data_IF_034400080061
#
_entry.id   IF_034400080061
#
_cell.length_a   1.000
_cell.length_b   1.000
_cell.length_c   1.000
_cell.angle_alpha   90.00
_cell.angle_beta   90.00
_cell.angle_gamma   90.00
#
_symmetry.space_group_name_H-M   'P 1'
#
loop_
_entity.id
_entity.type
_entity.pdbx_description
1 polymer ?
#
# COMPACT_ATOMS: atom_id res chain seq x y z
N UNK A 1 -13.77 3.21 10.12
CA UNK A 1 -14.33 4.27 9.60
C UNK A 1 -14.58 4.28 7.86
N UNK A 2 -12.74 3.85 7.98
CA UNK A 2 -13.25 3.78 5.84
C UNK A 2 -13.63 2.79 5.63
N UNK A 3 -13.28 1.40 5.94
CA UNK A 3 -14.06 0.05 5.36
C UNK A 3 -16.04 0.49 5.26
N UNK A 4 -16.55 1.19 6.64
CA UNK A 4 -17.50 1.10 6.78
C UNK A 4 -18.14 2.76 6.07
N UNK A 5 -17.18 3.38 5.20
CA UNK A 5 -18.08 4.30 4.66
C UNK A 5 -18.12 3.84 2.93
N UNK A 6 -16.85 2.66 2.55
CA UNK A 6 -16.88 2.33 1.53
C UNK A 6 -18.31 1.30 1.14
N UNK A 7 -18.56 0.62 2.27
CA UNK A 7 -19.66 -0.61 2.48
C UNK A 7 -21.14 0.75 2.20
N UNK A 8 -21.01 1.81 2.24
CA UNK A 8 -22.33 2.48 1.98
C UNK A 8 -22.33 2.86 0.34
N UNK A 9 -22.12 1.80 -0.47
CA UNK A 9 -21.87 2.17 -2.24
C UNK A 9 -20.86 3.58 -2.48
N UNK A 10 -19.65 3.63 -1.90
CA UNK A 10 -19.15 4.76 -1.39
C UNK A 10 -17.53 4.26 -2.81
N UNK A 11 -17.26 5.38 -3.58
CA UNK A 11 -15.41 4.86 -3.42
C UNK A 11 -15.10 5.77 -2.65
N UNK A 12 -13.95 4.91 -1.98
CA UNK A 12 -12.87 5.59 -0.91
C UNK A 12 -11.50 5.79 -1.48
N UNK A 13 -10.68 6.76 -1.35
CA UNK A 13 -9.54 6.69 -2.20
C UNK A 13 -8.18 7.48 -0.92
N UNK A 14 -7.65 6.96 -0.51
CA UNK A 14 -7.17 7.46 0.69
C UNK A 14 -5.50 7.28 0.08
N UNK A 15 -4.69 8.52 0.72
CA UNK A 15 -3.47 8.61 0.28
C UNK A 15 -2.76 8.91 2.16
N UNK A 16 -1.91 8.11 1.89
CA UNK A 16 -1.45 7.95 3.34
C UNK A 16 0.28 8.35 3.20
N UNK A 17 1.13 8.57 4.42
CA UNK A 17 2.37 7.55 4.54
C UNK A 17 2.79 6.87 6.20
N UNK A 18 1.59 7.01 6.77
CA UNK A 18 1.66 5.82 7.83
C UNK A 18 1.31 4.47 7.36
N UNK A 19 2.58 3.77 7.80
CA UNK A 19 2.75 2.08 7.60
C UNK A 19 1.51 1.41 8.60
N UNK A 20 1.45 1.96 9.41
CA UNK A 20 0.31 1.41 10.79
C UNK A 20 -1.61 1.27 10.57
N UNK A 21 -1.63 2.69 9.05
CA UNK A 21 -2.87 2.87 8.63
C UNK A 21 -2.95 1.48 7.26
N UNK A 22 -1.77 1.34 6.71
CA UNK A 22 -1.47 0.28 5.69
C UNK A 22 -1.74 -0.93 6.02
N UNK A 23 -1.33 -1.31 6.94
CA UNK A 23 -1.68 -2.83 7.74
C UNK A 23 -2.69 -3.34 7.65
N UNK A 24 -3.91 -2.61 7.50
CA UNK A 24 -5.22 -2.92 7.85
C UNK A 24 -5.43 -2.97 6.46
N UNK A 25 -4.83 -2.95 5.33
CA UNK A 25 -5.60 -3.79 3.96
C UNK A 25 -4.35 -4.72 3.10
N UNK A 26 -5.21 -5.14 2.47
CA UNK A 26 -4.88 -6.28 1.63
C UNK A 26 -3.58 -5.28 -0.08
N UNK A 27 -2.86 -6.50 -0.25
CA UNK A 27 -2.07 -6.05 -0.94
C UNK A 27 -3.06 -5.28 -2.42
N UNK A 28 -4.13 -6.14 -2.97
CA UNK A 28 -4.51 -5.32 -3.72
C UNK A 28 -5.63 -4.10 -3.83
N UNK A 29 -5.67 -3.95 -2.42
CA UNK A 29 -5.97 -2.19 -1.92
C UNK A 29 -5.22 -0.93 -1.77
N UNK A 30 -3.88 -1.69 -2.17
CA UNK A 30 -3.11 -0.25 -2.13
C UNK A 30 -2.25 0.04 -3.41
N UNK A 31 -2.11 0.55 -3.83
CA UNK A 31 -1.31 1.55 -4.88
C UNK A 31 -0.21 2.39 -4.67
N UNK A 32 0.90 2.13 -4.77
CA UNK A 32 1.96 3.16 -4.56
C UNK A 32 2.77 3.74 -5.69
N UNK A 33 2.64 4.77 -5.26
CA UNK A 33 2.87 6.15 -6.16
C UNK A 33 4.70 6.40 -5.85
N UNK A 34 5.46 6.67 -7.28
CA UNK A 34 6.48 7.32 -7.33
C UNK A 34 6.34 8.24 -8.52
N UNK A 35 7.60 9.14 -8.02
CA UNK A 35 7.82 10.43 -8.97
C UNK A 35 9.11 10.02 -10.12
N UNK A 36 8.80 9.74 -10.96
CA UNK A 36 10.19 9.53 -11.94
C UNK A 36 10.14 10.51 -13.27
N UNK A 37 11.09 10.96 -13.15
CA UNK A 37 11.25 12.14 -14.54
C UNK A 37 10.49 13.19 -14.65
N UNK A 38 10.16 13.24 -13.69
CA UNK A 38 8.61 14.15 -13.43
C UNK A 38 6.77 14.11 -13.52
N UNK A 39 6.85 12.39 -13.81
CA UNK A 39 6.08 11.79 -14.06
C UNK A 39 5.53 11.04 -12.72
N UNK A 40 4.13 10.80 -12.27
CA UNK A 40 3.85 9.87 -11.63
C UNK A 40 3.32 8.32 -12.17
N UNK A 41 4.79 7.91 -11.39
CA UNK A 41 4.37 5.91 -11.64
C UNK A 41 2.93 5.45 -10.34
N UNK A 42 2.36 4.86 -10.88
CA UNK A 42 0.82 4.22 -10.13
C UNK A 42 1.16 2.63 -10.59
N UNK A 43 1.22 1.82 -8.97
CA UNK A 43 1.65 0.59 -9.08
C UNK A 43 1.06 0.30 -8.18
N UNK A 44 -0.29 -1.17 -8.61
CA UNK A 44 -0.74 -1.94 -7.25
C UNK A 44 0.10 -2.54 -7.22
N UNK A 45 0.02 -3.48 -5.98
CA UNK A 45 0.70 -4.39 -5.18
C UNK A 45 -0.30 -5.90 -5.49
N UNK A 46 1.41 -6.67 -5.97
CA UNK A 46 0.59 -8.27 -6.22
C UNK A 46 1.04 -8.99 -4.83
N UNK A 47 -0.17 -9.38 -4.57
CA UNK A 47 0.10 -10.91 -2.99
C UNK A 47 1.24 -11.24 -3.54
N UNK A 48 1.31 -11.83 -4.60
CA UNK A 48 2.75 -13.19 -5.14
C UNK A 48 3.84 -12.13 -4.68
N UNK A 49 4.03 -10.84 -4.78
CA UNK A 49 5.32 -10.18 -4.51
C UNK A 49 5.43 -10.00 -3.07
N UNK A 50 4.48 -10.52 -2.41
CA UNK A 50 4.47 -10.38 -0.86
C UNK A 50 4.54 -12.05 -0.19
N UNK A 51 4.50 -12.70 -0.83
CA UNK A 51 4.34 -14.64 -0.46
C UNK A 51 5.37 -15.33 0.20
N UNK A 52 6.65 -14.73 -0.68
CA UNK A 52 7.90 -14.72 -0.07
C UNK A 52 8.44 -14.00 1.22
N UNK A 53 7.49 -13.44 2.13
CA UNK A 53 7.78 -12.95 3.50
C UNK A 53 6.33 -13.30 4.64
N UNK A 54 6.32 -14.51 4.50
CA UNK A 54 5.48 -15.62 5.50
C UNK A 54 5.12 -14.74 6.84
N UNK A 55 4.36 -14.36 7.35
CA UNK A 55 3.47 -14.84 8.58
C UNK A 55 4.09 -13.71 10.10
N UNK A 56 5.64 -12.87 9.56
CA UNK A 56 6.28 -12.42 10.74
C UNK A 56 6.22 -11.28 10.37
N UNK A 57 5.80 -10.72 9.00
CA UNK A 57 5.83 -9.25 8.90
C UNK A 57 4.64 -8.84 8.12
N UNK A 58 3.81 -7.77 8.70
CA UNK A 58 2.90 -7.28 7.93
C UNK A 58 3.47 -6.10 6.76
N UNK A 59 2.44 -5.61 5.46
CA UNK A 59 2.72 -4.81 4.74
C UNK A 59 3.65 -3.54 4.57
N UNK A 60 3.03 -3.15 5.98
CA UNK A 60 3.56 -1.88 6.45
C UNK A 60 5.50 -1.93 6.47
N UNK A 61 5.38 -3.18 7.25
CA UNK A 61 6.72 -3.66 8.27
C UNK A 61 7.84 -3.49 6.69
N UNK A 62 7.20 -4.55 5.55
CA UNK A 62 7.88 -4.56 4.36
C UNK A 62 8.52 -3.53 3.70
N UNK A 63 7.03 -2.61 3.86
CA UNK A 63 6.98 -1.03 3.37
C UNK A 63 8.15 -0.30 3.87
N UNK A 64 8.69 -0.24 5.28
CA UNK A 64 9.51 0.68 6.09
C UNK A 64 10.57 0.21 5.95
N UNK A 65 10.96 -1.40 5.12
CA UNK A 65 12.14 -1.94 5.33
C UNK A 65 12.34 -1.82 3.43
N UNK A 66 11.73 -1.23 3.43
CA UNK A 66 12.20 -0.98 1.37
C UNK A 66 11.97 -2.53 0.68
N UNK A 67 11.35 -3.36 1.28
CA UNK A 67 10.81 -4.73 0.46
C UNK A 67 10.15 -4.66 -0.68
N UNK A 68 8.79 -3.63 -0.21
CA UNK A 68 7.94 -3.29 -0.97
C UNK A 68 8.71 -2.12 -1.74
N UNK A 69 8.59 -2.13 -2.99
CA UNK A 69 9.59 -1.25 -4.23
C UNK A 69 7.91 -0.08 -4.03
N UNK A 70 8.09 1.14 -3.98
CA UNK A 70 7.43 2.43 -4.69
C UNK A 70 6.83 3.02 -3.16
N UNK A 71 6.56 4.46 -3.59
CA UNK A 71 5.88 5.15 -2.25
C UNK A 71 6.50 5.15 -0.92
N UNK A 72 7.71 4.93 -0.56
CA UNK A 72 8.77 5.40 -0.05
C UNK A 72 8.98 6.90 -0.31
N UNK A 73 9.23 7.20 1.33
CA UNK A 73 9.76 8.91 1.41
C UNK A 73 11.13 9.30 0.98
N UNK A 74 11.75 9.70 0.45
CA UNK A 74 13.22 10.12 -0.01
C UNK A 74 13.65 10.90 1.20
#
# INVERSE_FOLDING_TARGET
MIQSAASKEAQVIVATQAADLVNHFTADDIITVDQREGESHFKRLEENDLNQWPGEYSIGDLWQRNIIHGGQPK
#
